data_IF_330352279340
#
_entry.id   IF_330352279340
#
_cell.length_a   1.000
_cell.length_b   1.000
_cell.length_c   1.000
_cell.angle_alpha   90.00
_cell.angle_beta   90.00
_cell.angle_gamma   90.00
#
_symmetry.space_group_name_H-M   'P 1'
#
loop_
_entity.id
_entity.type
_entity.pdbx_description
1 polymer ?
#
# COMPACT_ATOMS: atom_id res chain seq x y z
N UNK A 1 1.90 19.40 -12.45
CA UNK A 1 1.79 19.44 -10.76
C UNK A 1 1.23 18.17 -10.11
N UNK A 2 1.55 17.03 -9.15
CA UNK A 2 0.88 15.79 -8.89
C UNK A 2 -0.20 16.30 -7.81
N UNK A 3 -1.07 15.53 -7.37
CA UNK A 3 -1.73 16.28 -6.27
C UNK A 3 -1.52 15.26 -5.29
N UNK A 4 -1.24 15.91 -4.12
CA UNK A 4 -0.41 14.88 -2.96
C UNK A 4 -1.88 14.10 -2.49
N UNK A 5 -0.82 12.79 -1.86
CA UNK A 5 -1.87 11.83 -1.33
C UNK A 5 -1.59 11.39 -0.21
N UNK A 6 -2.67 10.46 0.67
CA UNK A 6 -1.99 10.53 1.81
C UNK A 6 -2.24 8.62 1.83
N UNK A 7 -1.03 8.51 2.40
CA UNK A 7 -0.51 6.96 1.76
C UNK A 7 -0.28 6.01 3.05
N UNK A 8 -0.58 5.13 3.39
CA UNK A 8 -0.80 4.07 4.48
C UNK A 8 0.04 3.11 3.90
N UNK A 9 1.44 3.20 4.47
CA UNK A 9 2.77 2.12 3.81
C UNK A 9 3.14 0.95 5.08
N UNK A 10 2.44 0.01 5.05
CA UNK A 10 2.79 -1.40 5.84
C UNK A 10 3.48 -2.18 5.30
N UNK A 11 4.90 -1.86 5.96
CA UNK A 11 5.75 -2.67 5.69
C UNK A 11 6.97 -3.08 6.84
N UNK A 12 7.42 -4.39 7.09
CA UNK A 12 8.19 -4.91 8.19
C UNK A 12 9.69 -4.27 8.26
N UNK A 13 10.21 -3.92 7.25
CA UNK A 13 11.77 -3.69 7.30
C UNK A 13 11.63 -2.36 7.03
N UNK A 14 12.53 -2.15 8.47
CA UNK A 14 12.48 -0.48 8.56
C UNK A 14 13.09 0.43 7.62
N UNK A 15 14.12 -0.40 6.81
CA UNK A 15 14.83 0.38 5.68
C UNK A 15 14.37 0.31 4.31
N UNK A 16 13.44 -0.63 3.77
CA UNK A 16 12.79 -0.51 3.06
C UNK A 16 11.30 0.34 3.31
N UNK A 17 10.88 0.24 4.42
CA UNK A 17 9.60 1.20 4.94
C UNK A 17 10.47 2.95 4.71
N UNK A 18 11.73 3.07 5.81
CA UNK A 18 12.45 4.28 5.13
C UNK A 18 12.66 5.11 3.81
N UNK A 19 12.90 4.20 3.01
CA UNK A 19 13.35 4.29 1.74
C UNK A 19 11.72 4.51 0.83
N UNK A 20 11.46 3.93 1.11
CA UNK A 20 9.94 3.86 0.23
C UNK A 20 9.21 5.28 0.52
N UNK A 21 9.16 5.69 1.75
CA UNK A 21 8.66 6.48 2.18
C UNK A 21 8.87 8.13 2.14
N UNK A 22 10.65 7.91 2.03
CA UNK A 22 11.41 9.31 1.67
C UNK A 22 11.35 9.76 0.24
N UNK A 23 11.27 8.33 -0.61
CA UNK A 23 10.69 8.78 -1.95
C UNK A 23 9.61 9.17 -2.32
N UNK A 24 8.39 8.92 -1.54
CA UNK A 24 6.73 9.26 -1.69
C UNK A 24 7.29 10.98 -1.24
N UNK A 25 7.76 10.55 -0.37
CA UNK A 25 7.22 12.42 0.53
C UNK A 25 8.24 12.93 -0.62
N UNK A 26 9.24 13.30 -1.07
CA UNK A 26 9.65 14.10 -2.18
C UNK A 26 8.52 14.64 -3.29
N UNK A 27 8.13 13.10 -3.38
CA UNK A 27 7.14 13.36 -4.48
C UNK A 27 5.63 14.26 -4.29
N UNK A 28 5.69 14.68 -3.02
CA UNK A 28 4.82 15.90 -2.10
C UNK A 28 3.58 14.85 -1.40
N UNK A 29 3.61 13.57 -1.40
CA UNK A 29 2.61 12.96 -0.69
C UNK A 29 2.41 12.83 0.69
N UNK A 30 1.88 12.69 1.54
CA UNK A 30 1.91 12.37 3.07
C UNK A 30 2.07 10.75 3.18
N UNK A 31 3.14 10.31 3.96
CA UNK A 31 3.06 8.95 4.19
C UNK A 31 2.87 8.83 5.94
N UNK A 32 2.29 7.79 6.43
CA UNK A 32 2.46 7.25 7.61
C UNK A 32 2.81 5.68 7.27
N UNK A 33 4.01 5.36 8.09
CA UNK A 33 4.52 3.99 7.78
C UNK A 33 4.21 3.01 9.14
N UNK A 34 3.54 2.35 9.16
CA UNK A 34 3.55 1.13 10.08
C UNK A 34 4.13 -0.10 9.97
N UNK A 35 4.12 -0.87 10.64
CA UNK A 35 5.14 -2.14 10.41
C UNK A 35 4.43 -3.72 10.44
N UNK A 36 3.12 -3.20 10.97
CA UNK A 36 2.11 -4.87 10.54
C UNK A 36 1.15 -4.74 10.83
N UNK A 37 -0.03 -5.68 10.73
CA UNK A 37 -1.15 -6.10 10.26
C UNK A 37 -2.16 -5.31 11.21
N UNK A 38 -1.66 -5.23 12.62
CA UNK A 38 -2.60 -5.02 13.84
C UNK A 38 -2.18 -3.55 13.53
N UNK A 39 -1.15 -3.08 14.01
CA UNK A 39 -1.19 -1.67 13.83
C UNK A 39 -2.30 -0.47 12.79
N UNK A 40 -2.32 -1.44 11.19
CA UNK A 40 -3.20 -1.14 11.06
C UNK A 40 -4.96 -1.41 10.91
N UNK A 41 -5.03 -2.31 11.46
CA UNK A 41 -6.22 -2.49 12.18
C UNK A 41 -7.05 -1.67 12.68
N UNK A 42 -5.95 -1.31 13.76
CA UNK A 42 -6.22 -0.08 14.76
C UNK A 42 -6.18 0.81 14.68
N UNK A 43 -6.20 1.35 13.47
CA UNK A 43 -6.26 2.60 13.04
C UNK A 43 -7.36 2.87 13.11
N UNK A 44 -8.22 4.39 12.98
CA UNK A 44 -9.46 5.09 13.50
C UNK A 44 -9.63 6.24 11.92
N UNK A 45 -8.29 6.17 11.07
CA UNK A 45 -8.70 7.48 10.03
C UNK A 45 -8.09 6.52 8.58
N UNK A 46 -8.91 4.74 8.31
CA UNK A 46 -8.80 4.24 6.78
C UNK A 46 -9.85 5.49 6.13
N UNK A 47 -10.61 6.27 6.61
CA UNK A 47 -11.76 6.68 5.92
C UNK A 47 -10.79 7.68 5.10
N UNK A 48 -9.55 8.23 5.68
CA UNK A 48 -9.24 9.38 4.85
C UNK A 48 -7.88 8.68 4.24
N UNK A 49 -7.90 7.71 4.12
CA UNK A 49 -6.24 7.27 3.35
C UNK A 49 -6.88 7.21 1.84
N UNK A 50 -5.74 7.66 1.25
CA UNK A 50 -5.94 7.54 -0.46
C UNK A 50 -5.37 6.33 -1.17
N UNK A 51 -4.13 5.94 -0.40
CA UNK A 51 -3.29 4.64 -1.14
C UNK A 51 -3.39 3.55 0.17
N UNK A 52 -3.58 2.62 -0.03
CA UNK A 52 -2.81 1.61 0.77
C UNK A 52 -1.39 0.89 0.36
N UNK A 53 -0.41 1.12 0.33
CA UNK A 53 0.89 0.19 -0.04
C UNK A 53 1.10 -0.71 0.76
N UNK A 54 1.17 -1.96 0.80
CA UNK A 54 1.23 -2.85 1.93
C UNK A 54 1.61 -4.08 1.09
N UNK A 55 2.97 -4.99 2.28
CA UNK A 55 3.61 -5.77 2.27
C UNK A 55 2.39 -7.11 2.19
N UNK A 56 2.88 -7.96 1.40
CA UNK A 56 1.86 -9.42 1.53
C UNK A 56 2.73 -9.70 2.93
N UNK A 57 4.02 -10.04 2.81
CA UNK A 57 4.82 -10.62 3.98
C UNK A 57 4.54 -10.44 5.22
N UNK A 58 3.85 -9.93 5.88
CA UNK A 58 3.45 -9.55 6.91
C UNK A 58 4.01 -10.15 8.06
N UNK A 59 4.63 -9.80 9.13
CA UNK A 59 4.76 -10.99 10.53
C UNK A 59 3.56 -11.08 10.92
N UNK A 60 2.47 -10.66 11.63
CA UNK A 60 1.39 -10.78 12.38
C UNK A 60 0.42 -11.63 11.21
N UNK A 61 0.37 -11.19 9.60
CA UNK A 61 -1.11 -11.64 9.45
C UNK A 61 -0.31 -11.04 8.15
N UNK A 62 -1.17 -12.49 6.78
CA UNK A 62 -0.69 -12.12 5.47
C UNK A 62 -1.64 -10.79 4.69
N UNK A 63 -0.93 -10.23 3.79
CA UNK A 63 -1.12 -9.16 3.34
C UNK A 63 -2.38 -9.27 2.31
N UNK A 64 -3.02 -10.67 2.22
CA UNK A 64 -4.11 -10.99 1.69
C UNK A 64 -5.45 -11.06 2.62
N UNK A 65 -5.16 -11.32 3.67
CA UNK A 65 -6.03 -11.43 4.54
C UNK A 65 -6.39 -9.83 5.32
N UNK A 66 -5.41 -9.60 5.43
CA UNK A 66 -5.45 -8.26 6.16
C UNK A 66 -6.23 -7.41 4.88
N UNK A 67 -5.86 -7.69 3.53
CA UNK A 67 -6.98 -6.44 3.15
C UNK A 67 -8.66 -6.53 3.03
N UNK A 68 -8.24 -8.24 3.21
CA UNK A 68 -9.94 -8.15 2.75
C UNK A 68 -10.70 -7.80 4.50
N UNK A 69 -9.62 -7.56 5.72
CA UNK A 69 -10.46 -7.03 6.75
C UNK A 69 -10.32 -5.49 6.49
N UNK A 70 -9.22 -4.65 6.02
CA UNK A 70 -9.49 -3.40 5.73
C UNK A 70 -10.73 -2.76 4.63
N UNK A 71 -10.94 -3.44 3.73
CA UNK A 71 -11.50 -3.17 3.05
C UNK A 71 -12.88 -2.51 2.97
N UNK A 72 -13.55 -3.11 4.64
CA UNK A 72 -14.93 -2.54 4.30
C UNK A 72 -14.83 -0.91 5.25
N UNK A 73 -13.83 -0.66 5.25
CA UNK A 73 -13.31 0.78 6.78
C UNK A 73 -12.81 1.54 5.45
N UNK A 74 -12.34 1.56 3.78
CA UNK A 74 -11.60 2.10 3.34
C UNK A 74 -11.89 2.09 1.75
N UNK A 75 -11.89 2.84 0.81
CA UNK A 75 -11.92 3.13 -0.75
C UNK A 75 -10.75 3.35 -1.15
N UNK A 76 -9.52 3.22 -0.38
CA UNK A 76 -8.58 3.65 -0.84
C UNK A 76 -7.62 3.18 -2.02
N UNK A 77 -6.80 3.38 -2.54
CA UNK A 77 -6.09 2.46 -4.29
C UNK A 77 -5.65 1.21 -2.95
N UNK A 78 -5.44 0.48 -3.14
CA UNK A 78 -4.58 -0.83 -2.37
C UNK A 78 -3.65 -1.02 -3.32
N UNK A 79 -2.27 -1.29 -2.85
CA UNK A 79 -1.38 -1.91 -4.12
C UNK A 79 -0.46 -2.73 -2.86
N UNK A 80 -0.58 -3.89 -3.58
CA UNK A 80 0.20 -5.07 -2.70
C UNK A 80 1.91 -5.04 -3.20
N UNK A 81 2.70 -5.63 -2.07
CA UNK A 81 3.56 -5.73 -2.74
C UNK A 81 4.15 -7.20 -2.50
N UNK A 82 4.98 -7.61 -3.04
CA UNK A 82 5.61 -8.79 -2.77
C UNK A 82 7.01 -9.00 -3.72
N UNK A 83 6.88 -10.46 -3.16
CA UNK A 83 8.49 -11.25 -3.67
C UNK A 83 8.31 -11.91 -5.03
N UNK A 84 6.66 -11.90 -4.83
CA UNK A 84 6.36 -13.09 -5.72
C UNK A 84 5.23 -12.61 -6.86
N UNK A 85 5.54 -12.96 -7.99
CA UNK A 85 4.28 -12.28 -9.71
C UNK A 85 4.16 -13.45 -10.32
N UNK A 86 3.66 -14.30 -9.93
CA UNK A 86 3.21 -15.32 -10.54
C UNK A 86 1.74 -14.72 -10.44
N UNK A 87 1.58 -15.32 -11.80
CA UNK A 87 -0.15 -15.53 -12.47
C UNK A 87 -1.33 -15.61 -11.00
N UNK A 88 -1.29 -16.40 -10.39
CA UNK A 88 -1.89 -17.23 -9.05
C UNK A 88 -1.86 -15.89 -7.63
N UNK A 89 -0.61 -15.39 -7.48
CA UNK A 89 -0.38 -14.08 -6.74
C UNK A 89 -0.93 -13.02 -6.84
N UNK A 90 -1.11 -12.65 -8.02
CA UNK A 90 -1.69 -11.57 -8.50
C UNK A 90 -3.00 -11.42 -8.68
N UNK A 91 -3.16 -12.83 -9.36
CA UNK A 91 -5.07 -12.77 -9.00
C UNK A 91 -5.52 -13.01 -7.60
N UNK A 92 -4.81 -13.70 -6.62
CA UNK A 92 -4.96 -13.16 -5.09
C UNK A 92 -5.17 -11.90 -4.55
N UNK A 93 -3.82 -11.38 -5.17
CA UNK A 93 -4.03 -10.19 -4.54
C UNK A 93 -5.05 -8.98 -5.02
N UNK A 94 -5.87 -9.41 -6.12
CA UNK A 94 -7.01 -8.64 -6.72
C UNK A 94 -8.21 -9.17 -6.57
N UNK A 95 -8.31 -10.41 -5.64
CA UNK A 95 -9.47 -10.99 -5.01
C UNK A 95 -9.56 -10.36 -3.75
N UNK A 96 -8.42 -10.12 -3.28
CA UNK A 96 -8.34 -9.62 -1.84
C UNK A 96 -8.72 -8.05 -1.54
N UNK A 97 -8.63 -7.48 -3.07
CA UNK A 97 -9.24 -6.11 -2.77
C UNK A 97 -8.39 -5.16 -3.70
N UNK A 98 -6.81 -5.90 -3.63
CA UNK A 98 -5.77 -4.69 -3.93
C UNK A 98 -6.04 -4.46 -5.47
N UNK A 99 -5.78 -3.37 -6.31
CA UNK A 99 -6.13 -2.72 -7.43
C UNK A 99 -4.95 -3.45 -8.30
N UNK A 100 -4.03 -3.46 -7.67
CA UNK A 100 -2.55 -2.96 -7.91
C UNK A 100 -1.50 -4.59 -7.33
N UNK A 101 -0.39 -5.17 -8.11
CA UNK A 101 0.00 -6.36 -7.26
C UNK A 101 2.17 -6.08 -7.86
N UNK A 102 2.46 -5.36 -7.18
CA UNK A 102 3.95 -4.44 -7.39
C UNK A 102 5.05 -5.96 -6.73
N UNK A 103 5.90 -6.57 -8.04
CA UNK A 103 6.45 -7.29 -7.88
C UNK A 103 8.03 -6.70 -7.23
N UNK A 104 8.53 -6.94 -5.90
CA UNK A 104 9.91 -6.21 -5.46
C UNK A 104 11.07 -7.50 -6.24
N UNK A 105 12.28 -6.89 -6.50
CA UNK A 105 12.40 -5.43 -5.90
C UNK A 105 11.69 -4.82 -7.36
N UNK A 106 11.14 -3.39 -6.81
CA UNK A 106 10.93 -3.07 -7.61
C UNK A 106 11.59 -1.50 -7.61
N UNK A 107 11.89 -0.65 -8.88
CA UNK A 107 12.54 0.85 -8.73
C UNK A 107 11.27 1.53 -8.46
N UNK A 108 11.54 2.48 -7.94
CA UNK A 108 10.61 3.86 -7.95
C UNK A 108 9.89 4.13 -8.81
N UNK A 109 10.40 4.40 -10.12
CA UNK A 109 9.48 4.84 -10.64
C UNK A 109 8.42 3.61 -11.17
N UNK A 110 8.83 2.92 -11.38
CA UNK A 110 7.67 1.54 -11.30
C UNK A 110 6.66 2.30 -10.45
N UNK A 111 6.46 2.18 -9.00
CA UNK A 111 5.56 2.61 -7.90
C UNK A 111 5.23 4.09 -8.35
N UNK A 112 5.29 4.80 -9.27
CA UNK A 112 5.05 6.24 -9.18
C UNK A 112 4.36 6.15 -10.31
N UNK A 113 4.72 5.58 -11.64
CA UNK A 113 3.93 5.23 -12.49
C UNK A 113 2.24 4.70 -11.98
N UNK A 114 2.52 3.81 -11.21
CA UNK A 114 1.13 2.91 -10.71
C UNK A 114 -0.01 4.52 -9.84
N UNK A 115 0.61 5.37 -8.90
CA UNK A 115 0.12 6.21 -8.55
C UNK A 115 -0.49 7.45 -9.18
N UNK A 116 0.39 7.34 -10.28
CA UNK A 116 -0.15 8.63 -11.43
C UNK A 116 -1.60 8.63 -11.63
N UNK A 117 -2.00 7.54 -11.65
CA UNK A 117 -3.62 7.65 -12.09
C UNK A 117 -4.82 7.60 -10.99
N UNK A 118 -3.87 7.35 -9.97
CA UNK A 118 -4.60 7.29 -8.72
C UNK A 118 -5.30 8.95 -8.19
N UNK A 119 -6.82 8.87 -7.73
CA UNK A 119 -7.51 9.96 -7.38
C UNK A 119 -7.41 10.45 -6.30
N UNK A 120 -7.17 11.44 -5.57
CA UNK A 120 -7.93 11.10 -3.73
C UNK A 120 -9.00 10.70 -3.66
N UNK A 121 -8.97 9.76 -2.43
CA UNK A 121 -10.63 9.40 -2.08
C UNK A 121 -11.21 10.75 -1.38
N UNK A 122 -10.44 11.92 -1.02
CA UNK A 122 -11.34 12.73 -0.24
C UNK A 122 -11.39 14.24 -1.47
N UNK A 123 -12.10 14.49 -1.19
CA UNK A 123 -12.30 15.91 -2.29
C UNK A 123 -13.24 16.71 -1.42
#
# INVERSE_FOLDING_TARGET
MRTPLRILLIENHEVTAKFISLFLEREGHQVTAIPDGQTALGRNDLGNIDVILSDIGLPDVNGWELMKQLRPHTRAYAIAMSGFGGEADIQRSLASGYQYHLVKPFVPAALEEVLRNVEPAHH
#
